data_IF_844748132168
#
_entry.id   IF_844748132168
#
_cell.length_a   1.000
_cell.length_b   1.000
_cell.length_c   1.000
_cell.angle_alpha   90.00
_cell.angle_beta   90.00
_cell.angle_gamma   90.00
#
_symmetry.space_group_name_H-M   'P 1'
#
loop_
_entity.id
_entity.type
_entity.pdbx_description
1 polymer ?
#
# COMPACT_ATOMS: atom_id res chain seq x y z
N UNK A 1 -37.33 17.48 -6.80
CA UNK A 1 -36.38 16.49 -7.48
C UNK A 1 -36.39 15.39 -6.26
N UNK A 2 -36.28 14.59 -6.82
CA UNK A 2 -36.12 13.21 -5.82
C UNK A 2 -34.86 13.00 -5.37
N UNK A 3 -34.84 12.78 -3.89
CA UNK A 3 -33.27 12.38 -3.18
C UNK A 3 -33.27 10.84 -3.10
N UNK A 4 -31.91 10.20 -3.03
CA UNK A 4 -31.54 9.34 -3.19
C UNK A 4 -30.67 9.14 -2.33
N UNK A 5 -30.40 8.25 -0.93
CA UNK A 5 -29.44 7.89 -0.27
C UNK A 5 -28.79 6.50 -0.78
N UNK A 6 -27.53 6.37 -0.49
CA UNK A 6 -26.98 5.48 -0.29
C UNK A 6 -25.95 5.17 0.50
N UNK A 7 -25.95 4.04 1.54
CA UNK A 7 -24.55 4.64 2.74
C UNK A 7 -24.02 2.96 2.23
N UNK A 8 -22.41 2.58 2.36
CA UNK A 8 -21.46 1.89 2.48
C UNK A 8 -21.21 1.96 3.96
N UNK A 9 -21.06 -0.08 3.76
CA UNK A 9 -20.32 -0.81 4.99
C UNK A 9 -19.40 -1.26 4.51
N UNK A 10 -18.17 -0.62 5.60
CA UNK A 10 -16.90 -1.29 4.50
C UNK A 10 -16.30 -1.71 6.28
N UNK A 11 -15.72 -3.12 6.40
CA UNK A 11 -15.20 -3.62 7.19
C UNK A 11 -13.40 -3.12 6.96
N UNK A 12 -12.74 -2.39 7.38
CA UNK A 12 -11.56 -2.01 6.87
C UNK A 12 -10.52 -3.41 7.22
N UNK A 13 -10.66 -3.95 8.21
CA UNK A 13 -10.25 -5.17 8.68
C UNK A 13 -9.45 -6.16 7.60
N UNK A 14 -11.26 -6.45 6.70
CA UNK A 14 -10.75 -7.10 5.63
C UNK A 14 -9.94 -7.05 4.19
N UNK A 15 -9.46 -5.52 4.16
CA UNK A 15 -9.00 -5.14 3.02
C UNK A 15 -7.26 -5.68 2.17
N UNK A 16 -6.99 -6.74 3.29
CA UNK A 16 -5.73 -7.44 2.49
C UNK A 16 -6.81 -8.83 1.63
N UNK A 17 -8.82 -8.92 2.00
CA UNK A 17 -8.82 -10.16 1.34
C UNK A 17 -9.91 -9.49 -0.09
N UNK A 18 -10.35 -8.84 -0.18
CA UNK A 18 -10.74 -8.12 -1.26
C UNK A 18 -10.04 -7.98 -2.39
N UNK A 19 -10.50 -8.02 -3.51
CA UNK A 19 -10.05 -7.93 -5.21
C UNK A 19 -9.69 -6.79 -5.08
N UNK A 20 -9.10 -6.15 -6.65
CA UNK A 20 -8.84 -4.87 -6.51
C UNK A 20 -9.25 -4.12 -7.43
N UNK A 21 -10.55 -4.58 -7.81
CA UNK A 21 -11.98 -3.94 -8.34
C UNK A 21 -12.63 -3.32 -7.15
N UNK A 22 -13.20 -4.27 -6.39
CA UNK A 22 -13.22 -3.72 -4.93
C UNK A 22 -12.67 -2.62 -4.26
N UNK A 23 -11.37 -2.87 -3.93
CA UNK A 23 -10.69 -1.79 -3.82
C UNK A 23 -10.39 -0.27 -4.30
N UNK A 24 -10.58 -0.89 -5.55
CA UNK A 24 -10.44 0.60 -6.58
C UNK A 24 -11.91 1.60 -5.97
N UNK A 25 -13.07 0.73 -6.19
CA UNK A 25 -14.60 1.05 -5.76
C UNK A 25 -14.04 2.00 -4.18
N UNK A 26 -13.52 1.38 -3.26
CA UNK A 26 -13.41 1.84 -2.37
C UNK A 26 -12.56 2.89 -1.61
N UNK A 27 -12.12 2.98 -3.12
CA UNK A 27 -10.64 4.50 -3.21
C UNK A 27 -11.88 5.41 -3.49
N UNK A 28 -12.99 5.46 -4.49
CA UNK A 28 -13.87 6.27 -4.85
C UNK A 28 -14.51 6.74 -3.75
N UNK A 29 -15.06 5.67 -3.06
CA UNK A 29 -15.83 6.03 -2.12
C UNK A 29 -15.07 7.00 -1.20
N UNK A 30 -14.13 6.99 -0.76
CA UNK A 30 -13.09 7.65 0.20
C UNK A 30 -12.68 8.79 -0.03
N UNK A 31 -12.71 9.10 -1.33
CA UNK A 31 -12.45 10.50 -2.03
C UNK A 31 -14.00 11.29 -2.16
N UNK A 32 -14.61 10.52 -2.72
CA UNK A 32 -16.33 11.17 -2.59
C UNK A 32 -16.75 11.16 -1.31
N UNK A 33 -16.12 10.95 -0.34
CA UNK A 33 -16.90 11.05 1.03
C UNK A 33 -17.22 12.31 1.47
N UNK A 34 -18.68 12.77 1.63
CA UNK A 34 -18.76 14.23 2.16
C UNK A 34 -18.31 14.59 3.84
N UNK A 35 -17.71 13.81 4.29
CA UNK A 35 -17.12 14.65 5.95
C UNK A 35 -16.34 15.33 5.30
N UNK A 36 -16.69 16.74 6.39
CA UNK A 36 -15.54 17.59 6.53
C UNK A 36 -13.95 17.53 6.52
N UNK A 37 -13.15 18.42 6.50
CA UNK A 37 -11.90 18.52 6.16
C UNK A 37 -11.28 18.05 7.56
N UNK A 38 -10.29 17.12 7.78
CA UNK A 38 -10.27 16.98 8.02
C UNK A 38 -10.87 15.70 9.39
N UNK A 39 -11.83 15.47 9.39
CA UNK A 39 -12.66 14.19 10.00
C UNK A 39 -11.88 13.29 9.82
N UNK A 40 -11.76 12.40 11.44
CA UNK A 40 -10.70 11.62 11.25
C UNK A 40 -10.98 10.26 11.25
N UNK A 41 -12.54 9.75 10.63
CA UNK A 41 -13.01 8.64 10.33
C UNK A 41 -12.79 8.39 8.74
N UNK A 42 -13.32 9.39 8.00
CA UNK A 42 -13.15 9.74 6.88
C UNK A 42 -11.16 9.64 6.59
N UNK A 43 -10.55 10.43 6.91
CA UNK A 43 -9.14 10.34 6.76
C UNK A 43 -8.73 8.84 7.10
N UNK A 44 -8.47 8.33 8.09
CA UNK A 44 -8.39 6.87 8.46
C UNK A 44 -8.61 6.00 6.99
N UNK A 45 -10.03 6.19 7.11
CA UNK A 45 -10.54 5.44 5.91
C UNK A 45 -9.83 5.33 4.39
N UNK A 46 -9.56 6.67 4.67
CA UNK A 46 -8.97 7.14 2.87
C UNK A 46 -7.50 6.16 3.16
N UNK A 47 -6.97 6.86 4.10
CA UNK A 47 -5.42 6.15 4.43
C UNK A 47 -5.41 4.75 4.09
N UNK A 48 -6.14 4.19 4.69
CA UNK A 48 -5.87 2.82 4.82
C UNK A 48 -6.19 1.97 3.67
N UNK A 49 -7.30 2.65 3.00
CA UNK A 49 -7.54 1.97 1.10
C UNK A 49 -6.62 2.50 0.83
N UNK A 50 -5.74 3.64 0.81
CA UNK A 50 -4.49 4.07 -0.18
C UNK A 50 -3.44 3.21 0.46
N UNK A 51 -3.04 2.69 1.41
CA UNK A 51 -1.91 2.03 2.12
C UNK A 51 -2.08 0.58 1.63
N UNK A 52 -3.32 0.23 1.16
CA UNK A 52 -3.60 -1.05 1.12
C UNK A 52 -3.35 -1.02 -0.65
N UNK A 53 -4.08 -0.41 -1.68
CA UNK A 53 -3.68 0.19 -2.94
C UNK A 53 -2.30 0.11 -3.31
N UNK A 54 -0.78 0.74 -2.64
CA UNK A 54 0.38 0.81 -2.53
C UNK A 54 0.68 0.36 -2.09
N UNK A 55 0.15 -0.81 -1.45
CA UNK A 55 1.38 -2.51 -0.72
C UNK A 55 1.35 -3.30 -1.67
N UNK A 56 -0.21 -3.21 -2.45
CA UNK A 56 -0.43 -4.50 -3.34
C UNK A 56 0.13 -4.01 -4.82
N UNK A 57 0.40 -2.86 -4.88
CA UNK A 57 1.14 -1.94 -6.29
C UNK A 57 2.75 -2.13 -6.18
N UNK A 58 3.25 -1.94 -5.00
CA UNK A 58 4.77 -2.63 -4.70
C UNK A 58 4.99 -4.05 -4.29
N UNK A 59 4.04 -4.80 -4.25
CA UNK A 59 4.28 -6.04 -3.79
C UNK A 59 4.59 -7.01 -5.51
N UNK A 60 3.46 -6.41 -6.72
CA UNK A 60 3.71 -6.89 -7.68
C UNK A 60 5.08 -5.69 -8.89
N UNK A 61 5.33 -4.84 -8.02
CA UNK A 61 6.41 -4.71 -9.01
C UNK A 61 7.54 -4.71 -8.67
N UNK A 62 8.48 -5.33 -8.99
CA UNK A 62 9.68 -5.50 -9.03
C UNK A 62 10.74 -4.18 -9.13
N UNK A 63 11.71 -3.99 -7.64
CA UNK A 63 12.32 -2.80 -7.81
C UNK A 63 13.71 -3.20 -9.23
N UNK A 64 13.32 -2.21 -9.53
CA UNK A 64 14.36 -2.02 -11.42
C UNK A 64 15.80 -1.87 -10.58
N UNK A 65 16.11 -1.22 -9.86
CA UNK A 65 17.40 -0.78 -9.39
C UNK A 65 17.67 -2.16 -7.83
N UNK A 66 17.65 -3.56 -7.61
CA UNK A 66 17.77 -4.15 -6.70
C UNK A 66 19.57 -3.94 -6.40
N UNK A 67 20.00 -3.48 -6.28
CA UNK A 67 21.07 -3.55 -6.51
C UNK A 67 22.03 -3.33 -5.07
N UNK A 68 21.42 -2.81 -3.91
CA UNK A 68 21.73 -2.36 -2.63
C UNK A 68 20.93 -3.26 -1.52
N UNK A 69 21.56 -4.53 -1.80
CA UNK A 69 21.12 -5.65 -1.04
C UNK A 69 22.20 -5.64 0.44
N UNK A 70 21.55 -6.07 1.65
CA UNK A 70 22.59 -6.25 2.60
C UNK A 70 23.84 -7.45 2.30
N UNK A 71 23.49 -8.53 1.44
CA UNK A 71 23.95 -9.58 1.18
C UNK A 71 25.87 -9.16 0.19
N UNK A 72 24.71 -7.92 -0.90
CA UNK A 72 26.01 -7.20 -1.41
C UNK A 72 27.36 -6.49 -0.39
N UNK A 73 26.82 -6.14 1.17
CA UNK A 73 27.49 -5.52 1.50
C UNK A 73 28.44 -6.65 2.26
N UNK A 74 28.41 -7.78 2.50
CA UNK A 74 29.21 -8.58 3.20
C UNK A 74 30.02 -9.06 2.18
N UNK A 75 29.98 -9.36 1.13
CA UNK A 75 30.61 -9.80 0.13
C UNK A 75 31.79 -8.80 -0.35
N UNK A 76 31.72 -7.68 0.13
CA UNK A 76 33.06 -6.69 0.10
C UNK A 76 33.26 -6.58 0.99
N UNK A 77 33.23 -7.54 2.34
CA UNK A 77 34.44 -7.65 3.97
C UNK A 77 35.08 -8.85 4.28
N UNK A 78 35.14 -9.67 3.05
CA UNK A 78 36.00 -10.61 2.65
C UNK A 78 37.28 -10.37 1.95
N UNK A 79 38.57 -9.38 2.46
CA UNK A 79 39.57 -9.73 1.53
C UNK A 79 40.28 -11.37 1.39
N UNK A 80 40.50 -11.20 0.03
CA UNK A 80 41.48 -12.39 0.01
C UNK A 80 42.43 -12.61 1.30
N UNK A 81 42.00 -13.82 1.66
CA UNK A 81 43.49 -14.54 2.63
C UNK A 81 44.00 -16.01 2.08
N UNK A 82 44.63 -15.64 0.59
CA UNK A 82 44.62 -16.64 -0.20
C UNK A 82 45.76 -15.35 -1.33
N UNK A 83 47.01 -14.91 -0.85
CA UNK A 83 48.49 -14.81 -1.31
C UNK A 83 49.37 -14.97 -0.68
N UNK A 84 50.24 -16.00 0.28
CA UNK A 84 51.12 -15.62 0.46
C UNK A 84 52.00 -17.65 0.69
N UNK A 85 52.90 -17.39 -0.15
CA UNK A 85 53.43 -18.88 -0.63
C UNK A 85 55.37 -18.79 0.66
#
# INVERSE_FOLDING_TARGET
>A
MTTTSITFQVDTAQLPHVNDSYLAQLWHIAQANPAAFGDMTACSFAEEVGREIVRRWLAGTPPELWNHQGRHAVARTSPNLASEG
#
